data_IF_713546806878
#
_entry.id   IF_713546806878
#
_cell.length_a   1.000
_cell.length_b   1.000
_cell.length_c   1.000
_cell.angle_alpha   90.00
_cell.angle_beta   90.00
_cell.angle_gamma   90.00
#
_symmetry.space_group_name_H-M   'P 1'
#
loop_
_entity.id
_entity.type
_entity.pdbx_description
1 polymer ?
#
# COMPACT_ATOMS: atom_id res chain seq x y z
N UNK A 1 3.78 -25.23 -1.00
CA UNK A 1 2.46 -24.19 -0.71
C UNK A 1 2.46 -24.28 0.92
N UNK A 2 3.16 -24.83 1.89
CA UNK A 2 2.58 -24.97 2.91
C UNK A 2 3.46 -23.80 3.97
N UNK A 3 4.94 -23.30 3.24
CA UNK A 3 5.47 -22.46 3.55
C UNK A 3 5.23 -21.31 3.16
N UNK A 4 4.56 -21.01 2.01
CA UNK A 4 3.59 -19.69 1.64
C UNK A 4 2.76 -19.17 2.27
N UNK A 5 1.58 -20.57 2.57
CA UNK A 5 0.89 -19.69 3.58
C UNK A 5 1.36 -19.32 5.18
N UNK A 6 2.35 -20.31 5.78
CA UNK A 6 3.11 -19.70 6.88
C UNK A 6 3.54 -18.55 6.81
N UNK A 7 4.10 -18.17 5.95
CA UNK A 7 4.92 -16.96 5.49
C UNK A 7 4.17 -15.73 5.33
N UNK A 8 3.15 -15.97 4.50
CA UNK A 8 1.91 -14.94 4.79
C UNK A 8 1.30 -14.99 5.66
N UNK A 9 0.75 -15.54 6.27
CA UNK A 9 0.20 -15.82 7.84
C UNK A 9 1.17 -15.01 9.15
N UNK A 10 2.23 -15.32 8.95
CA UNK A 10 3.18 -14.36 9.36
C UNK A 10 2.94 -12.83 9.03
N UNK A 11 3.28 -12.59 7.93
CA UNK A 11 3.45 -11.11 7.49
C UNK A 11 1.87 -10.11 8.13
N UNK A 12 1.24 -11.08 7.97
CA UNK A 12 -0.66 -10.75 8.42
C UNK A 12 -0.19 -10.84 9.66
N UNK A 13 0.35 -12.07 10.55
CA UNK A 13 0.30 -11.27 11.88
C UNK A 13 0.95 -10.01 12.55
N UNK A 14 2.10 -9.96 11.62
CA UNK A 14 2.92 -8.48 12.40
C UNK A 14 2.41 -7.46 12.00
N UNK A 15 1.43 -7.70 10.85
CA UNK A 15 0.61 -6.28 10.26
C UNK A 15 -0.55 -6.21 11.50
N UNK A 16 -1.14 -6.87 11.57
CA UNK A 16 -2.12 -7.02 12.25
C UNK A 16 -1.69 -6.93 13.95
N UNK A 17 -0.39 -7.33 14.55
CA UNK A 17 -0.20 -7.20 15.49
C UNK A 17 0.27 -5.34 16.29
N UNK A 18 0.96 -4.54 15.13
CA UNK A 18 1.44 -3.60 14.65
C UNK A 18 -0.01 -2.26 14.95
N UNK A 19 -1.26 -2.97 13.98
CA UNK A 19 -2.58 -2.60 13.91
C UNK A 19 -3.29 -2.43 15.38
N UNK A 20 -3.10 -3.38 16.06
CA UNK A 20 -3.77 -3.50 17.49
C UNK A 20 -2.71 -2.73 18.88
N UNK A 21 -1.89 -2.68 18.66
CA UNK A 21 -1.07 -2.13 19.34
C UNK A 21 -0.71 -0.30 18.97
N UNK A 22 -1.32 0.10 17.72
CA UNK A 22 -1.63 0.98 17.60
C UNK A 22 -3.22 1.67 18.38
N UNK A 23 -4.34 0.91 18.39
CA UNK A 23 -5.40 0.92 18.90
C UNK A 23 -5.38 0.71 20.61
N UNK A 24 -4.49 0.13 20.98
CA UNK A 24 -4.54 -0.41 22.42
C UNK A 24 -4.02 0.83 23.16
N UNK A 25 -3.20 1.85 22.27
CA UNK A 25 -2.39 3.02 23.01
C UNK A 25 -3.33 4.54 23.06
N UNK A 26 -4.12 4.79 24.05
CA UNK A 26 -5.08 6.03 24.25
C UNK A 26 -3.81 7.34 24.87
N UNK A 27 -3.44 7.23 23.03
CA UNK A 27 -2.72 8.84 22.74
C UNK A 27 -3.42 9.87 22.37
N UNK A 28 -3.64 10.70 23.71
CA UNK A 28 -3.78 12.07 23.72
C UNK A 28 -2.13 12.51 23.00
N UNK A 29 -2.65 13.79 22.02
CA UNK A 29 -1.09 14.53 21.61
C UNK A 29 -0.04 14.63 20.89
N UNK A 30 0.01 13.63 20.22
CA UNK A 30 1.19 13.72 19.03
C UNK A 30 0.69 13.52 17.64
N UNK A 31 0.27 14.38 16.17
CA UNK A 31 -0.38 14.06 14.94
C UNK A 31 0.90 13.19 14.68
N UNK A 32 1.88 13.15 15.00
CA UNK A 32 3.32 12.40 14.43
C UNK A 32 2.94 11.23 14.96
N UNK A 33 2.49 10.61 15.93
CA UNK A 33 2.19 9.34 16.02
C UNK A 33 0.68 8.84 15.63
N UNK A 34 -0.29 9.59 15.45
CA UNK A 34 -1.09 9.16 14.65
C UNK A 34 -0.96 9.01 13.01
N UNK A 35 0.09 9.56 12.21
CA UNK A 35 0.31 9.31 11.05
C UNK A 35 1.51 7.97 11.03
N UNK A 36 2.23 8.07 12.06
CA UNK A 36 2.71 6.97 12.28
C UNK A 36 2.41 5.71 12.45
N UNK A 37 1.27 5.75 13.13
CA UNK A 37 0.23 4.18 13.51
C UNK A 37 -0.32 3.71 11.76
N UNK A 38 -0.40 4.55 11.00
CA UNK A 38 -0.75 3.98 9.46
C UNK A 38 0.42 3.97 8.82
N UNK A 39 1.20 4.97 9.19
CA UNK A 39 2.22 4.36 7.48
C UNK A 39 3.52 3.58 8.07
N UNK A 40 3.59 2.86 9.45
CA UNK A 40 4.20 1.64 9.77
C UNK A 40 3.29 0.71 9.24
N UNK A 41 2.25 0.03 9.55
CA UNK A 41 1.77 -1.07 9.15
C UNK A 41 1.57 -1.42 7.63
N UNK A 42 1.23 -0.01 6.73
CA UNK A 42 1.72 -0.27 5.32
C UNK A 42 3.23 -0.48 4.63
N UNK A 43 4.04 0.04 5.43
CA UNK A 43 5.25 0.10 5.28
C UNK A 43 6.19 -1.12 5.64
N UNK A 44 5.65 -1.88 6.55
CA UNK A 44 6.20 -3.41 7.47
C UNK A 44 5.35 -4.33 6.12
N UNK A 45 3.95 -4.09 5.44
CA UNK A 45 3.88 -4.94 4.84
C UNK A 45 4.39 -5.23 3.34
N UNK A 46 5.01 -4.06 2.69
CA UNK A 46 5.70 -3.80 1.40
C UNK A 46 6.95 -4.18 2.08
N UNK A 47 7.62 -4.12 3.34
CA UNK A 47 9.26 -4.43 3.53
C UNK A 47 8.66 -6.35 3.34
N UNK A 48 8.29 -6.77 4.07
CA UNK A 48 8.03 -8.08 4.53
C UNK A 48 7.93 -9.23 2.76
N UNK A 49 7.38 -8.42 2.24
CA UNK A 49 7.07 -8.76 0.73
C UNK A 49 8.28 -8.80 0.00
N UNK A 50 8.79 -7.36 -0.21
CA UNK A 50 10.30 -7.34 -1.02
C UNK A 50 11.54 -8.06 0.36
N UNK A 51 11.71 -8.47 1.35
CA UNK A 51 12.48 -9.30 2.15
C UNK A 51 11.84 -10.97 1.55
N UNK A 52 11.23 -11.29 1.18
CA UNK A 52 10.61 -12.58 0.32
C UNK A 52 11.04 -12.52 -0.74
N UNK A 53 10.92 -12.06 -1.76
CA UNK A 53 11.74 -11.54 -3.07
C UNK A 53 13.32 -11.70 -2.89
N UNK A 54 13.86 -10.83 -2.03
CA UNK A 54 15.71 -10.87 -2.00
C UNK A 54 16.06 -11.98 -0.92
N UNK A 55 15.19 -12.98 -0.16
CA UNK A 55 16.12 -14.16 0.18
C UNK A 55 15.62 -15.30 0.13
N UNK A 56 14.66 -15.47 -1.51
CA UNK A 56 14.42 -16.62 -2.10
C UNK A 56 15.92 -17.16 -2.20
N UNK A 57 16.74 -18.12 -1.66
CA UNK A 57 18.12 -18.74 -1.94
C UNK A 57 17.32 -19.98 -1.75
N UNK A 58 18.21 -21.20 -2.75
CA UNK A 58 17.48 -22.14 -3.16
C UNK A 58 17.82 -23.74 -1.78
N UNK A 59 16.86 -23.07 -0.98
CA UNK A 59 16.67 -24.29 -0.02
C UNK A 59 14.90 -25.25 -0.22
N UNK A 60 15.19 -26.48 -0.36
CA UNK A 60 13.59 -27.32 -0.52
C UNK A 60 13.38 -27.56 -2.18
N UNK A 61 14.23 -27.39 -2.76
CA UNK A 61 14.02 -28.53 -4.21
C UNK A 61 13.84 -29.86 -3.29
N UNK A 62 12.09 -30.64 -3.18
CA UNK A 62 11.59 -31.75 -3.03
C UNK A 62 10.30 -32.01 -3.12
N UNK A 63 9.87 -32.35 -4.42
CA UNK A 63 9.08 -33.10 -4.84
C UNK A 63 7.48 -32.66 -3.85
N UNK A 64 6.19 -32.75 -4.64
CA UNK A 64 4.65 -33.49 -4.71
C UNK A 64 4.07 -32.14 -4.23
N UNK A 65 2.92 -31.46 -5.01
CA UNK A 65 1.54 -32.45 -5.51
C UNK A 65 1.24 -31.07 -6.41
N UNK A 66 0.99 -31.50 -7.59
CA UNK A 66 0.64 -30.89 -9.07
C UNK A 66 -1.06 -30.84 -8.63
N UNK A 67 -1.40 -29.49 -9.02
CA UNK A 67 -2.43 -28.78 -9.84
C UNK A 67 -2.84 -27.53 -9.66
N UNK A 68 -2.25 -27.05 -10.96
CA UNK A 68 -2.90 -25.89 -11.64
C UNK A 68 -2.50 -24.44 -10.90
N UNK A 69 -0.90 -25.11 -11.22
CA UNK A 69 -0.27 -23.48 -11.84
C UNK A 69 0.39 -24.15 -12.84
N UNK A 70 0.11 -23.85 -14.40
CA UNK A 70 0.82 -23.89 -15.32
C UNK A 70 2.07 -23.49 -15.26
N UNK A 71 3.30 -24.35 -14.65
CA UNK A 71 4.89 -23.91 -14.97
C UNK A 71 5.27 -23.56 -16.31
N UNK A 72 4.26 -22.26 -17.26
CA UNK A 72 5.33 -21.50 -17.91
C UNK A 72 6.22 -20.91 -16.97
N UNK A 73 7.57 -20.73 -17.20
CA UNK A 73 8.27 -20.00 -16.58
C UNK A 73 8.28 -18.55 -17.11
N UNK A 74 8.17 -17.66 -15.53
CA UNK A 74 8.06 -16.08 -16.11
C UNK A 74 8.89 -15.90 -17.20
N UNK A 75 8.96 -15.17 -17.92
CA UNK A 75 9.33 -14.57 -19.07
C UNK A 75 9.63 -13.33 -18.10
N UNK A 76 11.03 -12.84 -18.56
CA UNK A 76 11.83 -11.09 -17.60
C UNK A 76 10.99 -10.50 -17.77
N UNK A 77 9.72 -10.07 -19.16
CA UNK A 77 9.32 -9.57 -19.36
C UNK A 77 7.89 -9.35 -18.67
N UNK A 78 7.13 -10.73 -18.11
CA UNK A 78 6.36 -10.48 -17.50
C UNK A 78 6.26 -9.86 -15.84
N UNK A 79 8.10 -10.50 -15.64
CA UNK A 79 8.25 -10.12 -14.17
C UNK A 79 8.36 -8.36 -14.20
N UNK A 80 9.37 -7.92 -15.21
CA UNK A 80 9.10 -6.72 -15.42
C UNK A 80 7.74 -5.97 -15.51
N UNK A 81 6.47 -6.64 -16.09
CA UNK A 81 5.06 -6.12 -16.09
C UNK A 81 4.65 -5.23 -14.10
N UNK A 82 4.71 -6.48 -13.80
CA UNK A 82 4.79 -6.40 -11.91
C UNK A 82 5.46 -5.29 -11.57
N UNK A 83 7.00 -5.24 -11.43
CA UNK A 83 7.39 -4.14 -11.27
C UNK A 83 7.19 -2.80 -11.12
N UNK A 84 6.73 -2.53 -12.79
CA UNK A 84 6.26 -1.43 -14.00
C UNK A 84 5.12 -1.20 -13.25
N UNK A 85 3.69 -1.84 -12.93
CA UNK A 85 2.79 -1.63 -12.20
C UNK A 85 2.97 -1.35 -10.71
N UNK A 86 3.79 -2.18 -9.69
CA UNK A 86 3.84 -1.36 -8.48
C UNK A 86 4.18 -0.10 -8.34
N UNK A 87 5.44 0.17 -9.09
CA UNK A 87 5.94 1.23 -9.14
C UNK A 87 4.67 2.64 -9.30
N UNK A 88 4.32 2.53 -11.03
CA UNK A 88 3.34 3.54 -10.64
C UNK A 88 2.19 3.73 -10.16
N UNK A 89 1.70 3.11 -9.20
CA UNK A 89 0.74 3.33 -8.48
C UNK A 89 1.42 3.71 -7.08
N UNK A 90 2.59 3.06 -6.80
CA UNK A 90 3.65 3.49 -5.53
C UNK A 90 3.99 4.89 -5.52
N UNK A 91 4.17 5.35 -7.00
CA UNK A 91 5.19 6.56 -6.65
C UNK A 91 3.84 7.78 -7.30
N UNK A 92 3.23 7.44 -7.46
CA UNK A 92 1.52 8.61 -7.62
C UNK A 92 0.90 8.50 -6.24
N UNK A 93 0.74 7.45 -5.48
CA UNK A 93 0.46 7.87 -4.43
C UNK A 93 1.68 8.42 -3.54
N UNK A 94 2.22 8.36 -3.14
CA UNK A 94 3.43 9.09 -2.60
C UNK A 94 3.37 11.12 -3.07
N UNK A 95 3.03 10.73 -4.25
CA UNK A 95 2.78 12.21 -4.65
C UNK A 95 1.35 13.22 -4.52
N UNK A 96 0.59 11.90 -4.10
CA UNK A 96 -0.73 12.55 -3.74
C UNK A 96 -0.63 12.82 -2.07
N UNK A 97 -0.58 11.64 -1.76
CA UNK A 97 -0.16 11.95 0.32
C UNK A 97 0.10 12.92 0.25
N UNK A 98 1.40 13.76 -0.35
CA UNK A 98 2.02 15.31 0.11
C UNK A 98 0.75 16.17 -0.69
N UNK A 99 0.32 16.36 -1.61
CA UNK A 99 -0.85 17.07 -2.42
C UNK A 99 -1.74 17.23 -0.99
N UNK A 100 -2.70 15.82 -0.71
CA UNK A 100 -4.05 15.89 -0.25
C UNK A 100 -3.40 16.29 1.18
N UNK A 101 -2.25 15.73 1.87
CA UNK A 101 -2.28 16.89 3.57
C UNK A 101 -2.26 18.00 3.17
N UNK A 102 -1.64 18.66 1.92
CA UNK A 102 -1.39 20.06 2.00
C UNK A 102 -2.82 20.61 1.60
N UNK A 103 -3.73 20.18 0.67
CA UNK A 103 -5.07 20.61 0.68
C UNK A 103 -6.00 20.16 1.95
N UNK A 104 -5.78 19.27 2.40
CA UNK A 104 -7.14 18.02 3.10
C UNK A 104 -6.80 19.69 4.52
N UNK A 105 -5.51 19.79 4.66
CA UNK A 105 -5.18 20.72 6.30
C UNK A 105 -5.81 22.28 6.36
N UNK A 106 -5.95 22.42 5.20
CA UNK A 106 -6.12 24.23 4.50
C UNK A 106 -7.67 23.92 4.20
N UNK A 107 -8.07 22.85 3.51
CA UNK A 107 -9.66 22.71 3.76
C UNK A 107 -10.16 22.83 5.00
N UNK A 108 -9.92 22.11 6.68
CA UNK A 108 -10.33 21.96 7.26
C UNK A 108 -9.82 22.63 8.22
N UNK A 109 -9.26 24.04 8.20
CA UNK A 109 -9.18 25.19 8.57
C UNK A 109 -10.28 26.47 8.04
N UNK A 110 -10.58 26.41 6.36
CA UNK A 110 -11.47 27.21 5.98
C UNK A 110 -12.41 26.99 7.05
N UNK A 111 -13.05 25.62 6.82
CA UNK A 111 -14.31 24.52 7.45
C UNK A 111 -14.68 25.27 8.83
N UNK A 112 -13.75 25.34 9.30
CA UNK A 112 -13.51 25.69 10.76
C UNK A 112 -14.15 27.21 11.19
N UNK A 113 -13.62 27.91 9.90
CA UNK A 113 -14.31 29.59 10.70
C UNK A 113 -15.84 29.33 8.90
N UNK A 114 -16.09 29.00 8.08
CA UNK A 114 -17.54 28.77 7.76
C UNK A 114 -17.98 26.94 7.28
N UNK A 115 -18.62 26.60 7.99
CA UNK A 115 -19.33 25.00 8.04
C UNK A 115 -19.78 25.41 6.47
N UNK A 116 -20.22 26.50 5.25
CA UNK A 116 -21.17 26.28 4.65
C UNK A 116 -20.27 26.00 3.22
N UNK A 117 -18.88 25.99 3.50
CA UNK A 117 -17.92 26.22 1.96
C UNK A 117 -17.52 24.89 2.04
N UNK A 118 -17.61 23.54 3.18
CA UNK A 118 -17.47 22.17 3.23
C UNK A 118 -17.29 21.44 1.84
N UNK A 119 -18.44 21.57 1.36
CA UNK A 119 -19.07 21.12 -0.10
C UNK A 119 -17.63 21.40 -1.35
N UNK A 120 -17.92 22.54 -1.47
CA UNK A 120 -16.35 23.06 -2.07
C UNK A 120 -14.99 22.58 -2.16
N UNK A 121 -14.62 22.99 -0.56
CA UNK A 121 -13.65 22.29 -0.17
C UNK A 121 -13.06 20.81 -0.64
N UNK A 122 -13.99 20.18 -0.47
CA UNK A 122 -14.01 18.78 -0.43
C UNK A 122 -13.86 18.07 -1.88
N UNK A 123 -14.67 19.17 -2.77
CA UNK A 123 -14.14 18.84 -3.92
C UNK A 123 -12.53 19.05 -4.65
N UNK A 124 -12.00 20.24 -3.99
CA UNK A 124 -10.29 20.40 -4.16
C UNK A 124 -9.88 18.78 -3.59
N UNK A 125 -10.02 18.37 -2.66
CA UNK A 125 -10.08 17.34 -1.85
C UNK A 125 -9.53 16.68 -2.99
N UNK A 126 -10.88 15.90 -3.17
CA UNK A 126 -11.31 14.97 -4.40
C UNK A 126 -10.47 14.64 -5.44
N UNK A 127 -10.20 16.39 -6.09
CA UNK A 127 -9.16 16.79 -7.24
C UNK A 127 -7.81 16.62 -7.37
N UNK A 128 -8.00 16.73 -5.63
CA UNK A 128 -6.42 16.56 -5.33
C UNK A 128 -5.73 14.80 -5.28
N UNK A 129 -6.48 14.01 -4.75
CA UNK A 129 -6.74 12.50 -4.84
C UNK A 129 -6.35 12.37 -6.08
N UNK A 130 -7.21 12.64 -7.54
CA UNK A 130 -7.50 12.14 -8.94
C UNK A 130 -6.07 11.39 -9.31
N UNK A 131 -4.80 11.80 -8.76
CA UNK A 131 -3.06 11.84 -9.47
C UNK A 131 -3.20 10.39 -8.77
N UNK A 132 -3.66 9.82 -7.81
CA UNK A 132 -3.75 8.45 -7.07
C UNK A 132 -4.22 7.55 -8.02
N UNK A 133 -5.57 7.26 -8.58
CA UNK A 133 -6.57 7.12 -9.37
C UNK A 133 -6.34 6.85 -10.65
N UNK A 134 -5.24 8.01 -11.19
CA UNK A 134 -4.63 7.78 -12.33
C UNK A 134 -3.64 7.13 -12.48
N UNK A 135 -2.52 6.95 -11.10
CA UNK A 135 -1.68 5.72 -10.91
C UNK A 135 -2.27 4.70 -11.10
N UNK A 136 -3.23 4.52 -10.18
CA UNK A 136 -3.88 2.87 -10.18
C UNK A 136 -4.09 2.63 -11.50
N UNK A 137 -4.91 3.44 -12.16
CA UNK A 137 -5.57 3.11 -13.81
C UNK A 137 -4.24 3.00 -14.70
N UNK A 138 -3.56 3.60 -14.68
CA UNK A 138 -1.96 3.10 -15.44
C UNK A 138 -1.24 1.59 -14.92
N UNK A 139 -1.92 1.17 -13.66
CA UNK A 139 -0.99 0.14 -12.67
C UNK A 139 -2.15 -1.19 -13.26
N UNK A 140 -3.41 -0.61 -13.81
CA UNK A 140 -4.41 -1.65 -14.02
C UNK A 140 -4.19 -1.81 -16.21
N UNK A 141 -4.05 -1.06 -16.49
CA UNK A 141 -3.10 -1.34 -17.64
C UNK A 141 -2.16 -1.69 -18.17
N UNK A 142 -1.21 -1.95 -17.07
CA UNK A 142 -0.16 -2.44 -17.27
C UNK A 142 -0.11 -3.54 -17.05
N UNK A 143 -0.84 -3.83 -16.32
CA UNK A 143 -1.34 -5.35 -16.38
C UNK A 143 -1.94 -6.62 -17.52
N UNK A 144 -3.27 -5.67 -17.37
CA UNK A 144 -4.06 -6.25 -18.34
C UNK A 144 -4.39 -5.87 -19.90
N UNK A 145 -3.32 -4.45 -20.05
CA UNK A 145 -3.21 -4.15 -21.51
C UNK A 145 -1.90 -5.05 -21.70
#
# INVERSE_FOLDING_TARGET
MVLMTIVAVIIAAVTIECGISAIKGNKSGSIRKAIATSVVPFSSAVVGVLAFIFFKSDVLAANAVAEAVTETGMSTGEGLKYIAAALSTGMATMGTGRAVGAVGSSAIGAVSEDPSILGKTLIFVGMAEGIAIYGMIISILILFG
#
